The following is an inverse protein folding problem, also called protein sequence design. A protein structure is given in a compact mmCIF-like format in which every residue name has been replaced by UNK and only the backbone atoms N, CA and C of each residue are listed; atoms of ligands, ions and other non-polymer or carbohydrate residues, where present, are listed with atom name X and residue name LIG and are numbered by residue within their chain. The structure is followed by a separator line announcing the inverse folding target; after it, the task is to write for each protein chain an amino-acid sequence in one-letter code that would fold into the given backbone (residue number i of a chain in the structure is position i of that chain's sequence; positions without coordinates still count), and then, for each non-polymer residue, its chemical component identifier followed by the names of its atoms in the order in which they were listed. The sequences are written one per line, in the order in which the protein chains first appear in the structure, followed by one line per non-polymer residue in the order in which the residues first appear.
data_IF_222230663022
#
_entry.id   IF_222230663022
#
_cell.length_a   1.000
_cell.length_b   1.000
_cell.length_c   1.000
_cell.angle_alpha   90.00
_cell.angle_beta   90.00
_cell.angle_gamma   90.00
#
_symmetry.space_group_name_H-M   'P 1'
#
loop_
_entity.id
_entity.type
_entity.pdbx_description
1 polymer ?
#
# COMPACT_ATOMS: atom_id res chain seq x y z
N UNK A 1 -32.76 5.88 13.14
CA UNK A 1 -32.95 4.34 13.25
C UNK A 1 -33.84 4.28 11.72
N UNK A 2 -34.15 5.36 10.75
CA UNK A 2 -35.00 4.96 9.24
C UNK A 2 -33.97 4.87 8.39
N UNK A 3 -32.84 4.80 8.47
CA UNK A 3 -31.56 4.63 7.55
C UNK A 3 -31.06 3.43 7.39
N UNK A 4 -30.83 3.06 8.59
CA UNK A 4 -29.95 1.79 8.37
C UNK A 4 -31.50 0.70 7.80
N UNK A 5 -32.73 0.64 8.19
CA UNK A 5 -33.53 -0.34 7.51
C UNK A 5 -33.70 -0.43 6.16
N UNK A 6 -33.54 1.30 5.28
CA UNK A 6 -33.78 1.16 3.57
C UNK A 6 -32.65 0.41 3.49
N UNK A 7 -31.23 0.97 4.22
CA UNK A 7 -30.14 0.36 3.53
C UNK A 7 -30.00 -1.01 3.53
N UNK A 8 -30.60 -1.72 5.04
CA UNK A 8 -30.60 -3.01 4.58
C UNK A 8 -31.87 -3.89 3.75
N UNK A 9 -32.49 -3.15 3.34
CA UNK A 9 -33.61 -3.15 2.72
C UNK A 9 -33.29 -3.64 1.02
N UNK A 10 -32.24 -2.39 0.65
CA UNK A 10 -31.60 -2.34 -0.54
C UNK A 10 -30.28 -3.30 -0.48
N UNK A 11 -29.57 -4.00 0.44
CA UNK A 11 -28.72 -4.91 0.61
C UNK A 11 -29.22 -6.34 0.23
N UNK A 12 -30.40 -6.54 0.64
CA UNK A 12 -31.35 -7.60 0.88
C UNK A 12 -31.58 -7.59 -0.84
N UNK A 13 -32.76 -6.71 -1.70
CA UNK A 13 -33.03 -6.73 -3.19
C UNK A 13 -31.42 -6.81 -3.86
N UNK A 14 -30.42 -6.52 -3.81
CA UNK A 14 -29.42 -6.36 -4.42
C UNK A 14 -27.98 -7.11 -4.33
N UNK A 15 -27.89 -8.56 -3.91
CA UNK A 15 -26.81 -9.21 -2.78
C UNK A 15 -25.79 -9.15 -3.45
N UNK A 16 -25.38 -8.92 -5.07
CA UNK A 16 -24.24 -8.09 -5.43
C UNK A 16 -23.80 -6.99 -5.13
N UNK A 17 -24.83 -6.08 -4.58
CA UNK A 17 -24.10 -4.89 -4.57
C UNK A 17 -23.06 -4.70 -3.14
N UNK A 18 -23.39 -6.07 -2.35
CA UNK A 18 -23.26 -5.95 -1.17
C UNK A 18 -21.34 -6.42 -1.37
N UNK A 19 -20.72 -6.98 -2.30
CA UNK A 19 -19.59 -6.97 -2.85
C UNK A 19 -18.76 -5.91 -3.09
N UNK A 20 -19.34 -5.08 -3.75
CA UNK A 20 -18.72 -3.46 -4.16
C UNK A 20 -18.74 -2.83 -2.92
N UNK A 21 -19.70 -2.71 -2.18
CA UNK A 21 -19.52 -1.99 -0.68
C UNK A 21 -18.16 -2.32 0.27
N UNK A 22 -18.18 -3.67 -0.17
CA UNK A 22 -17.33 -4.71 1.07
C UNK A 22 -15.80 -4.85 0.89
N UNK A 23 -15.71 -4.79 -0.39
CA UNK A 23 -14.17 -4.68 -1.35
C UNK A 23 -13.70 -5.84 -1.65
N UNK A 24 -14.59 -6.75 -1.04
CA UNK A 24 -14.90 -8.11 -1.66
C UNK A 24 -14.95 -8.78 -2.92
N UNK A 25 -14.28 -8.91 -4.05
CA UNK A 25 -14.22 -9.40 -5.52
C UNK A 25 -12.44 -9.52 -6.03
N UNK A 26 -11.88 -10.37 -6.15
CA UNK A 26 -11.36 -10.68 -7.44
C UNK A 26 -11.68 -10.09 -8.65
N UNK A 27 -11.08 -9.00 -9.18
CA UNK A 27 -11.28 -8.95 -10.32
C UNK A 27 -10.90 -10.17 -11.53
N UNK A 28 -12.04 -10.77 -11.83
CA UNK A 28 -12.26 -11.78 -13.06
C UNK A 28 -12.46 -11.09 -14.18
N UNK A 29 -12.00 -11.30 -15.06
CA UNK A 29 -12.81 -10.61 -16.48
C UNK A 29 -14.21 -10.05 -16.44
N UNK A 30 -14.97 -11.29 -15.66
CA UNK A 30 -16.50 -11.27 -15.91
C UNK A 30 -16.62 -10.17 -14.82
N UNK A 31 -16.36 -10.04 -13.42
CA UNK A 31 -15.77 -9.15 -12.76
C UNK A 31 -16.11 -7.83 -13.18
N UNK A 32 -14.55 -7.57 -13.98
CA UNK A 32 -14.24 -6.11 -14.90
C UNK A 32 -15.30 -5.48 -15.03
N UNK A 33 -15.93 -6.73 -16.21
CA UNK A 33 -17.02 -6.39 -17.15
C UNK A 33 -18.32 -6.44 -16.21
N UNK A 34 -19.13 -6.96 -15.65
CA UNK A 34 -19.63 -6.85 -14.75
C UNK A 34 -19.67 -5.78 -13.60
N UNK A 35 -19.02 -4.74 -13.23
CA UNK A 35 -18.36 -3.68 -12.44
C UNK A 35 -19.02 -3.03 -13.11
N UNK A 36 -18.12 -3.03 -14.53
CA UNK A 36 -18.52 -1.68 -15.54
C UNK A 36 -19.92 -2.18 -15.66
N UNK A 37 -21.10 -2.98 -15.54
CA UNK A 37 -21.70 -2.67 -16.03
C UNK A 37 -23.09 -3.05 -15.17
N UNK A 38 -22.74 -3.46 -14.25
CA UNK A 38 -23.74 -3.27 -13.03
C UNK A 38 -23.12 -2.72 -11.76
N UNK A 39 -22.58 -1.81 -11.52
CA UNK A 39 -21.77 -1.00 -10.42
C UNK A 39 -22.10 0.30 -10.56
N UNK A 40 -22.24 0.84 -11.75
CA UNK A 40 -23.10 1.81 -11.98
C UNK A 40 -24.58 2.59 -11.49
N UNK A 41 -25.04 1.18 -11.71
CA UNK A 41 -26.38 1.20 -11.45
C UNK A 41 -26.99 1.81 -10.14
N UNK A 42 -26.02 1.11 -9.07
CA UNK A 42 -26.46 1.25 -7.37
C UNK A 42 -26.51 2.70 -7.23
N UNK A 43 -25.37 3.35 -7.70
CA UNK A 43 -24.87 4.86 -7.13
C UNK A 43 -25.33 5.71 -7.62
N UNK A 44 -25.82 5.53 -9.02
CA UNK A 44 -26.60 6.71 -9.69
C UNK A 44 -28.01 7.36 -8.84
N UNK A 45 -28.71 6.34 -8.33
CA UNK A 45 -29.96 7.01 -7.69
C UNK A 45 -29.70 8.07 -6.53
N UNK A 46 -28.64 8.32 -6.15
CA UNK A 46 -29.06 9.69 -5.71
C UNK A 46 -28.28 10.85 -5.87
N UNK A 47 -28.15 11.37 -7.41
CA UNK A 47 -27.21 12.19 -7.90
C UNK A 47 -27.96 13.93 -7.37
N UNK A 48 -27.33 13.88 -6.72
CA UNK A 48 -27.50 15.30 -6.48
C UNK A 48 -25.67 15.90 -7.50
N UNK A 49 -26.45 16.70 -8.37
CA UNK A 49 -24.95 17.02 -8.61
C UNK A 49 -24.34 18.14 -8.47
N UNK A 50 -23.07 17.55 -7.73
CA UNK A 50 -21.81 18.38 -7.11
C UNK A 50 -20.77 18.64 -8.32
N UNK A 51 -20.86 19.97 -8.34
CA UNK A 51 -20.41 20.99 -8.69
C UNK A 51 -18.77 20.15 -8.86
N UNK A 52 -18.18 20.97 -10.00
CA UNK A 52 -16.63 20.18 -10.13
C UNK A 52 -15.64 20.81 -9.74
N UNK A 53 -15.59 21.04 -8.10
CA UNK A 53 -14.51 21.92 -7.29
C UNK A 53 -14.00 20.63 -6.74
N UNK A 54 -12.81 20.29 -6.78
CA UNK A 54 -12.13 19.16 -6.18
C UNK A 54 -12.32 19.24 -4.75
N UNK A 55 -13.50 20.05 -4.36
CA UNK A 55 -13.81 20.26 -2.33
C UNK A 55 -12.29 19.90 -1.46
N UNK A 56 -11.23 20.13 -2.37
CA UNK A 56 -10.43 19.99 -1.36
C UNK A 56 -10.03 21.22 -0.81
N UNK A 57 -9.98 21.30 0.90
CA UNK A 57 -9.26 22.73 1.04
C UNK A 57 -7.79 22.07 1.80
N UNK A 58 -6.77 22.91 1.67
CA UNK A 58 -5.30 23.09 2.60
C UNK A 58 -6.16 23.80 3.59
N UNK A 59 -6.01 23.36 4.88
CA UNK A 59 -6.09 23.73 6.62
C UNK A 59 -5.05 24.90 6.84
N UNK A 60 -3.59 23.84 6.10
CA UNK A 60 -2.30 24.59 6.83
C UNK A 60 -1.44 24.70 5.39
N UNK A 61 -0.12 25.50 5.81
CA UNK A 61 0.82 25.71 4.77
C UNK A 61 2.01 24.98 5.27
N UNK A 62 2.85 23.88 5.28
CA UNK A 62 3.31 23.06 5.89
C UNK A 62 4.77 23.11 5.15
N UNK A 63 5.72 22.57 5.88
CA UNK A 63 6.86 22.53 4.25
C UNK A 63 6.73 21.41 3.85
N UNK A 64 6.77 20.99 2.83
CA UNK A 64 6.62 19.50 2.29
C UNK A 64 8.02 19.28 2.02
N UNK A 65 8.40 18.17 2.04
CA UNK A 65 9.12 17.41 2.05
C UNK A 65 9.85 17.28 0.71
N UNK A 66 8.96 16.83 -0.41
CA UNK A 66 9.36 16.50 -2.16
C UNK A 66 10.40 15.87 -2.23
N UNK A 67 10.58 14.76 -1.80
CA UNK A 67 11.70 14.06 -2.15
C UNK A 67 11.56 12.75 -2.56
N UNK A 68 10.47 12.39 -3.49
CA UNK A 68 10.11 11.27 -3.93
C UNK A 68 8.93 11.31 -4.94
N UNK A 69 9.28 10.74 -6.41
CA UNK A 69 8.37 10.55 -7.42
C UNK A 69 7.39 9.50 -7.43
N UNK A 70 7.76 8.43 -6.50
CA UNK A 70 7.16 6.93 -6.29
C UNK A 70 7.26 6.78 -4.82
N UNK A 71 6.37 6.04 -4.69
CA UNK A 71 6.52 4.98 -3.45
C UNK A 71 6.01 3.72 -3.17
N UNK A 72 6.94 3.16 -2.58
CA UNK A 72 6.47 1.37 -2.60
C UNK A 72 6.00 1.33 -1.34
N UNK A 73 4.82 0.81 -0.72
CA UNK A 73 4.62 0.49 0.17
C UNK A 73 4.63 -0.98 0.95
N UNK A 74 5.48 -1.85 1.56
CA UNK A 74 5.43 -3.04 2.12
C UNK A 74 4.47 -3.15 3.37
N UNK A 75 3.66 -4.28 3.34
CA UNK A 75 2.94 -3.93 4.74
C UNK A 75 2.96 -5.52 4.86
N UNK A 76 3.72 -5.99 6.16
CA UNK A 76 3.87 -7.17 6.73
C UNK A 76 2.53 -7.89 6.87
N UNK A 77 1.67 -8.39 6.70
CA UNK A 77 0.45 -8.66 7.28
C UNK A 77 0.74 -10.31 7.69
N UNK A 78 0.06 -10.32 9.32
CA UNK A 78 0.03 -10.81 10.17
C UNK A 78 1.09 -10.69 11.54
N UNK A 79 2.02 -9.09 11.55
CA UNK A 79 2.39 -8.70 12.25
C UNK A 79 3.68 -9.19 12.82
N UNK A 80 4.86 -8.45 11.93
CA UNK A 80 6.37 -9.61 12.27
C UNK A 80 6.73 -9.05 13.43
N UNK A 81 7.44 -9.91 14.43
CA UNK A 81 8.10 -9.62 15.78
C UNK A 81 9.28 -8.54 15.20
N UNK A 82 9.15 -7.37 15.84
CA UNK A 82 10.22 -6.70 15.80
C UNK A 82 11.24 -6.68 16.49
N UNK A 83 11.15 -7.61 17.40
CA UNK A 83 12.22 -8.01 18.57
C UNK A 83 13.20 -8.95 17.99
N UNK A 84 13.04 -9.90 16.93
CA UNK A 84 13.61 -11.24 16.12
C UNK A 84 14.12 -10.45 14.99
N UNK A 85 13.88 -8.96 14.49
CA UNK A 85 13.77 -8.49 13.43
C UNK A 85 14.70 -7.24 13.60
N UNK A 86 14.30 -6.11 12.36
CA UNK A 86 14.43 -4.71 12.82
C UNK A 86 15.06 -3.54 13.68
N UNK A 87 14.23 -4.12 15.48
CA UNK A 87 14.70 -3.62 16.58
C UNK A 87 15.12 -5.41 17.51
N UNK A 88 16.01 -5.93 16.56
CA UNK A 88 16.30 -6.67 17.30
C UNK A 88 17.03 -6.58 18.82
N UNK A 89 16.42 -8.01 19.84
CA UNK A 89 16.61 -7.89 21.12
C UNK A 89 16.93 -9.12 21.44
N UNK A 90 17.95 -9.24 21.98
CA UNK A 90 18.58 -11.09 22.95
C UNK A 90 18.04 -10.73 23.78
N UNK A 91 17.07 -12.29 23.54
CA UNK A 91 16.60 -12.92 24.78
C UNK A 91 17.05 -14.47 25.09
N UNK A 92 16.73 -15.00 26.31
CA UNK A 92 16.91 -16.38 26.92
C UNK A 92 16.39 -17.12 25.67
N UNK A 93 15.18 -17.17 25.32
CA UNK A 93 14.95 -18.11 24.04
C UNK A 93 15.46 -17.80 22.85
N UNK A 94 16.29 -16.62 22.43
CA UNK A 94 16.54 -16.45 21.30
C UNK A 94 17.74 -17.91 20.50
N UNK A 95 17.66 -18.20 19.63
CA UNK A 95 18.59 -19.03 19.40
C UNK A 95 19.73 -18.64 18.27
N UNK A 96 20.91 -19.39 18.85
CA UNK A 96 22.13 -18.78 17.67
C UNK A 96 21.91 -19.17 16.38
N UNK A 97 21.01 -19.53 15.70
CA UNK A 97 20.70 -19.31 14.41
C UNK A 97 20.62 -18.22 14.04
N UNK A 98 20.12 -17.26 14.74
CA UNK A 98 19.88 -15.66 13.91
C UNK A 98 21.01 -14.99 14.16
N UNK A 99 22.33 -15.74 14.78
CA UNK A 99 23.75 -14.98 14.45
C UNK A 99 23.64 -13.33 14.68
N UNK A 100 23.27 -12.92 15.25
CA UNK A 100 23.41 -11.05 15.36
C UNK A 100 24.48 -10.82 15.46
N UNK A 101 24.62 -9.74 14.27
CA UNK A 101 25.85 -8.60 14.29
C UNK A 101 25.22 -7.45 14.13
N UNK A 102 26.54 -6.64 14.83
CA UNK A 102 26.38 -5.08 15.04
C UNK A 102 27.03 -4.35 13.50
N UNK A 103 25.48 -4.13 13.13
CA UNK A 103 26.46 -3.31 11.49
C UNK A 103 26.05 -2.03 11.83
N UNK A 104 26.43 -1.06 11.68
CA UNK A 104 26.26 0.69 11.97
C UNK A 104 25.92 1.00 13.27
N UNK A 105 25.70 -0.01 14.11
CA UNK A 105 25.00 0.28 15.47
C UNK A 105 23.97 -0.87 15.47
N UNK A 106 23.64 -0.92 14.94
CA UNK A 106 22.13 -1.61 15.03
C UNK A 106 22.48 -3.08 15.11
N UNK A 107 21.74 -4.08 15.92
CA UNK A 107 22.08 -5.46 16.17
C UNK A 107 20.96 -5.82 15.29
N UNK A 108 21.49 -6.57 14.33
CA UNK A 108 21.14 -7.08 12.94
C UNK A 108 20.58 -8.46 12.92
N UNK A 109 20.23 -9.64 12.75
CA UNK A 109 19.80 -11.37 12.82
C UNK A 109 20.46 -11.29 11.29
N UNK A 110 21.87 -11.28 10.91
CA UNK A 110 22.59 -11.51 9.84
C UNK A 110 21.81 -13.15 9.70
N UNK A 111 22.43 -14.40 10.66
CA UNK A 111 21.47 -15.41 10.18
C UNK A 111 20.14 -15.91 9.68
N UNK A 112 19.44 -15.05 9.09
CA UNK A 112 17.90 -15.09 8.92
C UNK A 112 17.82 -13.84 7.84
N UNK A 113 18.47 -12.87 7.89
CA UNK A 113 18.63 -11.59 6.81
C UNK A 113 19.62 -11.07 6.21
N UNK A 114 21.10 -11.95 5.62
CA UNK A 114 22.37 -11.34 5.81
C UNK A 114 22.17 -10.64 4.57
N UNK A 115 21.75 -11.22 3.12
CA UNK A 115 21.58 -9.50 2.31
C UNK A 115 20.87 -8.60 2.64
N UNK A 116 20.04 -7.89 3.53
CA UNK A 116 19.90 -7.23 3.83
C UNK A 116 20.40 -6.58 4.44
N UNK A 117 21.40 -7.04 5.75
CA UNK A 117 22.33 -6.92 6.31
C UNK A 117 23.49 -5.39 5.63
N UNK A 118 23.98 -6.10 3.87
CA UNK A 118 24.36 -4.97 3.05
C UNK A 118 23.56 -4.24 2.79
N UNK A 119 21.86 -3.80 3.00
CA UNK A 119 21.34 -2.98 2.58
C UNK A 119 21.01 -2.10 3.72
N UNK A 120 21.78 -2.38 5.10
CA UNK A 120 21.58 -1.41 6.33
C UNK A 120 21.85 -0.14 5.97
N UNK A 121 22.97 0.09 5.26
CA UNK A 121 23.52 1.79 4.98
C UNK A 121 22.29 2.50 4.33
N UNK A 122 21.48 2.02 3.79
CA UNK A 122 20.79 2.69 2.79
C UNK A 122 19.23 2.64 3.25
N UNK A 123 18.72 1.78 4.53
CA UNK A 123 17.98 1.94 5.31
C UNK A 123 17.95 2.81 6.80
N UNK A 124 17.01 3.71 7.13
CA UNK A 124 16.64 4.07 8.60
C UNK A 124 15.31 3.21 8.94
N UNK A 125 15.65 2.97 10.64
CA UNK A 125 14.64 2.10 11.41
C UNK A 125 13.97 3.04 12.43
N UNK A 126 12.82 3.44 12.12
CA UNK A 126 12.18 4.01 13.07
C UNK A 126 11.64 2.82 14.25
N UNK A 127 11.94 3.09 15.56
CA UNK A 127 11.71 2.07 16.54
C UNK A 127 10.81 2.32 17.58
N UNK A 128 10.54 3.58 17.62
CA UNK A 128 9.34 4.32 18.21
C UNK A 128 7.90 4.23 17.93
N UNK A 129 7.67 2.81 16.75
CA UNK A 129 7.00 3.48 16.43
C UNK A 129 5.65 2.50 17.45
N UNK A 130 4.61 2.75 17.63
CA UNK A 130 3.73 2.28 18.67
C UNK A 130 1.66 1.98 17.55
N UNK A 131 1.71 0.84 17.27
CA UNK A 131 0.56 0.94 16.82
C UNK A 131 -1.10 1.17 17.72
N UNK A 132 -2.40 1.49 17.48
CA UNK A 132 -3.38 1.58 17.85
C UNK A 132 -4.10 0.44 18.41
N UNK A 133 -3.89 -0.68 17.61
CA UNK A 133 -5.00 -2.40 17.69
C UNK A 133 -3.90 -2.98 17.96
N UNK A 134 -4.49 -3.99 18.42
CA UNK A 134 -3.96 -5.52 18.64
C UNK A 134 -4.67 -6.64 18.23
N UNK A 135 -5.72 -6.15 17.04
CA UNK A 135 -6.59 -7.22 15.95
C UNK A 135 -6.40 -6.97 14.74
N UNK A 136 -6.10 -7.83 13.97
CA UNK A 136 -5.18 -7.59 12.59
C UNK A 136 -6.43 -6.89 11.65
N UNK A 137 -7.05 -7.31 11.24
CA UNK A 137 -7.68 -6.26 10.35
C UNK A 137 -8.14 -5.11 11.07
N UNK A 138 -8.22 -4.53 12.39
CA UNK A 138 -8.69 -3.38 12.41
C UNK A 138 -7.39 -2.49 12.58
N UNK A 139 -6.06 -3.37 12.57
CA UNK A 139 -4.51 -2.62 12.79
C UNK A 139 -4.13 -2.78 11.15
N UNK A 140 -4.55 -3.88 10.43
CA UNK A 140 -4.00 -3.28 8.99
C UNK A 140 -5.06 -2.17 8.22
N UNK A 141 -6.31 -2.58 8.67
CA UNK A 141 -7.14 -0.89 7.72
C UNK A 141 -6.50 0.33 8.25
N UNK A 142 -6.38 0.67 9.70
CA UNK A 142 -5.76 1.52 10.22
C UNK A 142 -4.64 1.95 9.59
N UNK A 143 -3.11 1.23 9.54
CA UNK A 143 -2.06 1.46 8.49
C UNK A 143 -2.26 1.84 7.24
N UNK A 144 -3.66 1.48 6.80
CA UNK A 144 -3.63 1.80 5.07
C UNK A 144 -4.60 3.14 5.09
N UNK A 145 -5.16 3.33 5.90
CA UNK A 145 -6.20 4.75 5.85
C UNK A 145 -5.87 5.89 6.64
N UNK A 146 -4.40 5.59 7.63
CA UNK A 146 -4.02 6.64 8.33
C UNK A 146 -5.37 7.45 9.39
N UNK A 147 -6.30 6.33 9.79
CA UNK A 147 -7.11 6.81 10.59
C UNK A 147 -7.73 5.41 11.04
N UNK A 148 -8.32 5.71 12.61
CA UNK A 148 -9.63 4.28 12.77
C UNK A 148 -11.02 4.01 12.07
N UNK A 149 -10.63 2.99 11.32
CA UNK A 149 -11.82 2.27 10.87
C UNK A 149 -13.29 2.78 11.37
N UNK A 150 -13.33 2.54 12.79
CA UNK A 150 -14.41 2.87 13.66
C UNK A 150 -14.57 4.46 13.54
N UNK A 151 -13.69 5.80 13.60
CA UNK A 151 -13.85 6.91 13.52
C UNK A 151 -15.34 7.50 12.30
N UNK A 152 -15.30 8.41 12.37
CA UNK A 152 -16.11 9.06 11.41
C UNK A 152 -15.44 9.37 10.03
N UNK A 153 -15.87 8.37 8.73
CA UNK A 153 -15.90 8.47 7.43
C UNK A 153 -14.97 6.95 7.67
N UNK A 154 -14.59 6.61 8.71
CA UNK A 154 -13.50 5.61 8.94
C UNK A 154 -13.75 4.13 8.05
N UNK A 155 -15.18 3.89 7.82
CA UNK A 155 -15.37 2.55 7.18
C UNK A 155 -15.55 2.78 5.61
N UNK A 156 -15.41 4.23 5.28
CA UNK A 156 -15.65 4.06 3.70
C UNK A 156 -14.56 5.28 3.40
N UNK A 157 -12.79 4.96 4.25
CA UNK A 157 -12.07 6.00 4.12
C UNK A 157 -11.15 5.30 2.95
N UNK A 158 -10.76 6.52 1.78
CA UNK A 158 -9.81 5.69 0.82
C UNK A 158 -8.47 5.40 1.52
N UNK A 159 -7.59 4.26 1.55
CA UNK A 159 -6.41 3.97 1.04
C UNK A 159 -5.58 5.19 0.45
N UNK A 160 -4.17 5.25 1.32
CA UNK A 160 -3.63 6.79 1.16
C UNK A 160 -3.03 6.61 0.16
N UNK A 161 -2.77 5.76 -0.95
CA UNK A 161 -2.75 5.41 -2.62
C UNK A 161 -3.50 5.90 -3.26
N UNK A 162 -5.15 5.51 -2.88
CA UNK A 162 -6.14 6.40 -3.69
C UNK A 162 -5.72 7.74 -3.50
N UNK A 163 -5.57 8.10 -2.40
CA UNK A 163 -5.38 9.99 -1.88
C UNK A 163 -4.56 10.65 -2.96
N UNK A 164 -3.61 9.77 -3.08
CA UNK A 164 -2.01 10.52 -3.96
C UNK A 164 -2.36 10.27 -5.43
N UNK A 165 -3.57 8.86 -5.60
CA UNK A 165 -4.06 8.77 -7.06
C UNK A 165 -4.66 9.96 -7.36
N UNK A 166 -5.55 10.46 -6.55
CA UNK A 166 -6.47 11.45 -6.73
C UNK A 166 -5.53 13.01 -7.18
N UNK A 167 -4.53 13.46 -5.62
CA UNK A 167 -3.98 14.26 -5.77
C UNK A 167 -3.14 14.46 -6.97
N UNK A 168 -2.52 13.39 -7.34
CA UNK A 168 -1.53 13.42 -8.67
C UNK A 168 -1.89 13.09 -10.04
N UNK A 169 -3.67 13.05 -10.26
CA UNK A 169 -4.13 12.71 -11.26
C UNK A 169 -3.82 13.54 -12.56
N UNK A 170 -3.58 14.93 -12.23
CA UNK A 170 -3.31 15.94 -13.24
C UNK A 170 -1.70 16.09 -13.75
N UNK A 171 -0.43 14.87 -13.24
CA UNK A 171 0.43 14.89 -13.44
C UNK A 171 0.50 13.92 -13.84
N UNK A 172 -0.22 12.99 -14.71
CA UNK A 172 -0.39 12.09 -15.63
C UNK A 172 -0.31 12.56 -16.81
N UNK A 173 0.76 11.70 -17.38
CA UNK A 173 0.83 11.81 -19.08
C UNK A 173 -0.24 11.29 -20.13
N UNK A 174 -0.34 11.72 -21.29
CA UNK A 174 -1.64 11.47 -22.05
C UNK A 174 -1.16 9.70 -22.49
N UNK A 175 0.64 9.53 -22.47
CA UNK A 175 0.92 8.49 -22.95
C UNK A 175 0.90 7.35 -21.93
N UNK A 176 0.58 7.73 -20.72
CA UNK A 176 0.31 6.66 -19.33
C UNK A 176 -0.53 5.75 -19.21
N UNK A 177 -0.22 4.33 -19.66
CA UNK A 177 -0.86 3.17 -19.86
C UNK A 177 -1.17 2.21 -18.84
N UNK A 178 0.02 2.23 -17.67
CA UNK A 178 -0.12 1.55 -16.16
C UNK A 178 -0.93 2.25 -14.75
N UNK A 179 -2.13 1.47 -14.55
CA UNK A 179 -2.65 2.17 -13.32
C UNK A 179 -1.48 3.12 -12.63
N UNK A 180 -2.17 3.95 -11.59
CA UNK A 180 -1.45 4.68 -11.14
C UNK A 180 -1.02 4.16 -9.56
N UNK A 181 -2.18 3.46 -9.19
CA UNK A 181 -1.64 2.64 -7.78
C UNK A 181 -1.76 1.15 -8.17
N UNK A 182 -0.82 0.38 -8.07
CA UNK A 182 -1.08 -0.83 -8.02
C UNK A 182 -0.85 -1.83 -6.47
N UNK A 183 -1.77 -2.83 -6.10
CA UNK A 183 -1.62 -3.64 -5.06
C UNK A 183 -1.07 -4.68 -5.65
N UNK A 184 0.00 -5.27 -5.35
CA UNK A 184 0.68 -6.59 -5.66
C UNK A 184 0.31 -7.39 -4.20
N UNK A 185 -0.10 -8.69 -4.28
CA UNK A 185 -0.10 -9.75 -3.33
C UNK A 185 -1.31 -9.13 -2.47
N UNK A 186 -2.27 -8.07 -2.34
CA UNK A 186 -2.81 -7.25 -1.83
C UNK A 186 -4.22 -7.74 -1.42
N UNK A 187 -4.47 -7.44 -0.13
CA UNK A 187 -6.01 -8.13 0.04
C UNK A 187 -6.88 -7.14 -0.22
N UNK A 188 -8.14 -7.18 -0.02
CA UNK A 188 -9.50 -6.74 -0.02
C UNK A 188 -9.70 -5.56 0.89
N UNK A 189 -8.88 -5.06 1.79
CA UNK A 189 -8.72 -4.19 2.80
C UNK A 189 -8.38 -2.66 1.68
N UNK A 190 -7.61 -2.72 0.74
CA UNK A 190 -7.15 -1.40 0.01
C UNK A 190 -8.12 -1.04 -1.42
N UNK A 191 -9.29 -0.04 -0.97
CA UNK A 191 -9.53 0.47 -2.22
C UNK A 191 -9.45 2.03 -2.12
N UNK A 192 -10.83 2.33 -3.19
CA UNK A 192 -10.90 3.95 -3.29
C UNK A 192 -11.80 4.83 -2.19
N UNK A 193 -12.60 4.17 -1.30
CA UNK A 193 -13.22 4.40 -0.31
C UNK A 193 -14.29 4.92 -0.90
N UNK A 194 -14.90 6.03 -0.66
CA UNK A 194 -15.79 7.01 -1.30
C UNK A 194 -15.51 7.64 -2.70
N UNK A 195 -14.17 7.50 -2.57
CA UNK A 195 -14.03 8.31 -3.68
C UNK A 195 -13.97 7.51 -5.10
N UNK A 196 -14.18 8.15 -6.28
CA UNK A 196 -13.62 7.37 -7.68
C UNK A 196 -13.30 5.94 -7.72
N UNK A 197 -13.48 5.50 -8.17
CA UNK A 197 -13.20 3.87 -8.89
C UNK A 197 -11.70 4.07 -9.27
N UNK A 198 -11.92 5.03 -10.36
CA UNK A 198 -10.61 5.56 -11.03
C UNK A 198 -9.18 5.53 -10.26
N UNK A 199 -9.21 5.96 -8.94
CA UNK A 199 -8.40 6.18 -8.04
C UNK A 199 -7.68 5.16 -7.04
N UNK A 200 -8.91 3.94 -7.47
CA UNK A 200 -8.58 2.38 -6.79
C UNK A 200 -7.26 1.78 -7.31
N UNK A 201 -7.01 0.59 -6.24
CA UNK A 201 -5.79 0.04 -6.61
C UNK A 201 -6.25 -0.94 -7.65
N UNK A 202 -5.46 -1.22 -8.67
CA UNK A 202 -5.43 -2.65 -9.53
C UNK A 202 -4.78 -3.47 -8.55
N UNK A 203 -5.60 -4.55 -8.56
CA UNK A 203 -4.82 -5.66 -7.74
C UNK A 203 -4.86 -7.04 -8.44
N UNK A 204 -3.52 -7.50 -7.82
CA UNK A 204 -3.38 -8.98 -8.43
C UNK A 204 -2.35 -9.47 -8.18
N UNK A 205 -1.63 -11.06 -7.71
CA UNK A 205 -1.25 -11.74 -8.01
C UNK A 205 -0.07 -11.71 -9.06
N UNK A 206 1.22 -11.28 -8.83
CA UNK A 206 2.26 -11.50 -9.97
C UNK A 206 2.56 -13.10 -10.06
N UNK A 207 2.70 -13.20 -11.68
CA UNK A 207 2.54 -14.44 -12.27
C UNK A 207 3.72 -14.10 -13.36
N UNK A 208 4.72 -15.28 -14.05
CA UNK A 208 4.90 -15.57 -15.03
C UNK A 208 4.29 -15.05 -16.65
N UNK A 209 3.13 -15.21 -16.30
CA UNK A 209 2.11 -14.79 -17.56
C UNK A 209 1.65 -13.42 -17.61
N UNK A 210 2.27 -12.92 -16.73
CA UNK A 210 2.11 -10.56 -16.86
C UNK A 210 1.22 -10.74 -15.96
N UNK A 211 0.36 -9.67 -16.59
CA UNK A 211 -1.01 -8.61 -15.97
C UNK A 211 -2.12 -9.76 -16.66
N UNK A 212 -2.28 -10.30 -15.58
CA UNK A 212 -3.45 -10.79 -15.72
C UNK A 212 -4.66 -10.17 -16.96
N UNK A 213 -5.45 -11.24 -18.00
CA UNK A 213 -6.24 -10.57 -18.86
C UNK A 213 -6.04 -9.83 -19.87
N UNK A 214 -4.60 -9.45 -20.21
CA UNK A 214 -4.13 -8.29 -21.60
C UNK A 214 -4.28 -8.92 -22.77
N UNK A 215 -4.24 -10.35 -22.67
CA UNK A 215 -4.28 -10.92 -23.95
C UNK A 215 -5.20 -11.31 -24.51
N UNK A 216 -6.37 -11.03 -25.30
CA UNK A 216 -7.26 -12.54 -25.74
C UNK A 216 -7.41 -13.38 -26.35
N UNK A 217 -7.85 -14.46 -26.31
CA UNK A 217 -8.23 -15.77 -27.01
C UNK A 217 -8.86 -15.65 -28.29
N UNK A 218 -9.21 -14.61 -28.79
CA UNK A 218 -9.76 -14.15 -29.98
C UNK A 218 -8.39 -13.56 -31.07
N UNK A 219 -7.10 -13.11 -30.55
CA UNK A 219 -6.29 -12.33 -31.25
C UNK A 219 -6.45 -10.53 -30.87
N UNK A 220 -5.59 -10.09 -31.26
CA UNK A 220 -5.87 -8.35 -31.27
C UNK A 220 -7.01 -7.80 -32.70
N UNK A 221 -6.98 -8.30 -33.81
CA UNK A 221 -8.12 -8.25 -34.95
C UNK A 221 -9.50 -8.29 -34.50
N UNK A 222 -9.66 -9.57 -33.44
CA UNK A 222 -10.87 -9.69 -33.78
C UNK A 222 -11.59 -9.24 -32.05
N UNK A 223 -10.40 -8.36 -31.41
CA UNK A 223 -10.65 -7.49 -30.00
C UNK A 223 -10.98 -6.34 -30.98
N UNK A 224 -9.93 -5.70 -31.51
CA UNK A 224 -10.15 -4.57 -32.27
C UNK A 224 -11.77 -4.40 -32.62
N UNK A 225 -11.68 -5.43 -33.65
CA UNK A 225 -13.50 -5.19 -34.27
C UNK A 225 -14.55 -5.11 -33.06
N UNK A 226 -14.37 -6.14 -32.03
CA UNK A 226 -15.78 -6.04 -30.95
C UNK A 226 -15.51 -4.79 -30.10
N UNK A 227 -14.17 -4.02 -29.67
CA UNK A 227 -14.32 -2.65 -29.67
C UNK A 227 -14.97 -1.73 -30.20
N UNK A 228 -14.99 -1.73 -31.72
CA UNK A 228 -15.40 -0.99 -32.74
C UNK A 228 -17.02 -0.69 -32.67
N UNK A 229 -17.35 -2.61 -32.40
CA UNK A 229 -18.84 -2.57 -32.72
C UNK A 229 -19.46 -1.94 -31.07
N UNK A 230 -18.27 -2.41 -29.84
CA UNK A 230 -19.25 -1.81 -28.58
C UNK A 230 -19.27 -0.11 -28.51
N UNK A 231 -18.18 0.47 -29.08
CA UNK A 231 -18.35 1.95 -29.32
C UNK A 231 -19.38 2.29 -30.22
N UNK A 232 -19.69 1.46 -30.85
CA UNK A 232 -20.82 1.95 -31.93
C UNK A 232 -22.25 1.78 -31.24
N UNK A 233 -22.39 0.62 -30.39
CA UNK A 233 -23.28 0.52 -30.19
C UNK A 233 -23.69 1.67 -28.76
N UNK A 234 -22.40 1.65 -27.93
CA UNK A 234 -23.03 2.34 -26.88
C UNK A 234 -21.78 3.60 -26.23
N UNK A 235 -20.89 3.59 -26.79
CA UNK A 235 -19.66 5.05 -26.77
C UNK A 235 -20.94 6.19 -26.86
N UNK A 236 -21.76 6.44 -27.68
CA UNK A 236 -22.86 7.93 -27.82
C UNK A 236 -23.30 7.96 -26.39
N UNK A 237 -23.89 6.22 -25.88
CA UNK A 237 -24.59 6.60 -24.36
C UNK A 237 -23.49 6.72 -23.06
N UNK A 238 -22.61 6.61 -23.23
CA UNK A 238 -21.38 6.69 -22.28
C UNK A 238 -21.04 8.52 -22.64
N UNK A 239 -21.01 8.89 -23.67
CA UNK A 239 -20.49 10.20 -23.82
C UNK A 239 -21.49 10.95 -23.82
N UNK A 240 -22.11 12.22 -22.81
CA UNK A 240 -23.14 12.60 -22.74
C UNK A 240 -24.14 12.43 -22.32
N UNK A 241 -24.22 10.95 -21.67
CA UNK A 241 -24.87 10.40 -20.80
C UNK A 241 -25.55 11.59 -19.66
N UNK A 242 -27.39 10.93 -19.19
CA UNK A 242 -27.64 11.86 -18.11
C UNK A 242 -26.60 11.78 -16.48
N UNK A 243 -25.80 10.47 -16.66
CA UNK A 243 -25.27 9.97 -15.91
C UNK A 243 -23.85 10.47 -15.42
N UNK A 244 -23.53 12.11 -15.87
CA UNK A 244 -22.46 12.59 -16.38
C UNK A 244 -20.98 12.07 -15.82
N UNK A 245 -20.49 13.06 -15.31
CA UNK A 245 -18.95 12.09 -14.79
C UNK A 245 -18.88 10.56 -14.40
N UNK A 246 -19.93 10.10 -13.70
CA UNK A 246 -19.53 8.70 -13.71
C UNK A 246 -19.53 7.92 -15.10
N UNK A 247 -19.93 8.02 -15.98
CA UNK A 247 -19.85 7.23 -17.12
C UNK A 247 -18.88 8.15 -18.34
N UNK A 248 -18.28 9.14 -18.06
CA UNK A 248 -16.78 9.97 -18.47
C UNK A 248 -15.41 8.85 -18.03
N UNK A 249 -16.04 8.30 -16.22
CA UNK A 249 -15.37 7.76 -15.94
C UNK A 249 -15.16 6.26 -16.23
N UNK A 250 -15.83 5.90 -16.28
CA UNK A 250 -16.47 4.69 -17.17
C UNK A 250 -15.63 4.73 -18.11
N UNK A 251 -16.15 5.01 -19.23
CA UNK A 251 -15.73 5.22 -20.74
C UNK A 251 -13.99 5.53 -20.46
N UNK A 252 -13.53 6.40 -19.73
CA UNK A 252 -11.91 6.32 -19.01
C UNK A 252 -11.53 4.90 -19.02
N UNK A 253 -11.95 3.98 -17.62
CA UNK A 253 -12.09 2.70 -17.50
C UNK A 253 -11.95 1.69 -18.82
N UNK A 254 -12.65 1.89 -19.71
CA UNK A 254 -12.56 1.13 -20.95
C UNK A 254 -11.43 1.25 -21.87
N UNK A 255 -11.34 2.80 -21.84
CA UNK A 255 -10.20 3.14 -22.69
C UNK A 255 -8.68 2.58 -22.31
N UNK A 256 -8.71 2.49 -20.36
CA UNK A 256 -7.43 2.43 -19.90
C UNK A 256 -7.13 1.05 -20.40
N UNK A 257 -8.16 0.01 -19.82
CA UNK A 257 -8.30 -1.39 -20.27
C UNK A 257 -7.88 -1.79 -21.40
N UNK A 258 -8.51 -0.83 -22.77
CA UNK A 258 -7.99 -1.10 -24.34
C UNK A 258 -6.85 -0.53 -24.46
N UNK A 259 -6.09 0.24 -23.83
CA UNK A 259 -4.68 0.28 -23.64
C UNK A 259 -3.51 -0.31 -22.98
N UNK A 260 -3.90 -1.10 -22.48
CA UNK A 260 -3.59 -2.35 -21.96
C UNK A 260 -3.09 -3.79 -22.26
N UNK A 261 -4.44 -3.60 -23.29
CA UNK A 261 -4.75 -5.05 -24.55
C UNK A 261 -3.55 -5.29 -25.16
N UNK A 262 -2.81 -6.30 -25.69
CA UNK A 262 -2.27 -6.19 -26.50
C UNK A 262 -0.90 -5.85 -26.53
N UNK A 263 -0.41 -5.00 -25.19
CA UNK A 263 0.67 -3.65 -25.63
C UNK A 263 2.09 -4.66 -24.93
N UNK A 264 2.61 -4.73 -25.83
CA UNK A 264 3.91 -5.11 -25.25
C UNK A 264 4.82 -4.39 -24.04
N UNK A 265 4.74 -3.10 -24.10
CA UNK A 265 4.94 -1.94 -23.42
C UNK A 265 4.35 -3.10 -21.44
N UNK A 266 3.27 -3.29 -21.43
CA UNK A 266 2.59 -4.51 -20.51
C UNK A 266 3.03 -5.77 -20.31
N UNK A 267 3.25 -6.64 -21.51
CA UNK A 267 4.00 -7.49 -21.70
C UNK A 267 5.73 -7.33 -20.97
N UNK A 268 6.56 -6.66 -21.22
CA UNK A 268 7.60 -6.32 -20.97
C UNK A 268 7.78 -6.10 -18.89
N UNK A 269 6.87 -4.93 -18.53
CA UNK A 269 6.92 -4.49 -17.33
C UNK A 269 6.19 -6.17 -16.39
N UNK A 270 5.29 -6.72 -16.70
CA UNK A 270 4.68 -7.17 -15.68
C UNK A 270 5.08 -9.08 -16.47
N UNK A 271 5.19 -8.81 -17.28
CA UNK A 271 5.90 -10.70 -17.50
C UNK A 271 7.33 -10.83 -16.79
N UNK A 272 8.06 -11.63 -16.31
CA UNK A 272 9.22 -12.37 -15.92
C UNK A 272 9.48 -14.17 -16.13
N UNK A 273 10.59 -13.33 -16.41
CA UNK A 273 11.38 -15.25 -16.47
C UNK A 273 11.45 -16.03 -15.13
N UNK A 274 11.46 -17.34 -14.84
CA UNK A 274 11.72 -17.82 -13.85
C UNK A 274 13.35 -17.58 -13.41
N UNK A 275 14.04 -17.35 -14.00
CA UNK A 275 15.60 -16.37 -13.94
C UNK A 275 15.20 -15.59 -13.02
N UNK A 276 15.02 -14.69 -14.21
CA UNK A 276 14.27 -13.13 -12.88
C UNK A 276 13.74 -13.66 -11.81
N UNK A 277 12.64 -14.25 -11.32
CA UNK A 277 12.09 -14.69 -10.40
C UNK A 277 13.32 -15.72 -9.10
N UNK A 278 13.95 -16.45 -9.45
CA UNK A 278 15.26 -16.80 -8.70
C UNK A 278 15.69 -16.04 -8.34
N UNK A 279 16.33 -15.16 -8.83
CA UNK A 279 16.84 -13.86 -8.46
C UNK A 279 15.98 -13.39 -7.01
N UNK A 280 15.01 -12.98 -7.47
CA UNK A 280 14.27 -12.25 -6.18
C UNK A 280 13.71 -13.23 -5.08
N UNK A 281 14.29 -14.58 -5.09
CA UNK A 281 14.23 -15.60 -4.27
C UNK A 281 13.01 -16.38 -4.47
N UNK A 282 12.53 -16.42 -5.52
CA UNK A 282 11.46 -17.58 -5.71
C UNK A 282 10.21 -17.32 -5.64
N UNK A 283 9.43 -16.34 -4.61
CA UNK A 283 8.76 -16.41 -3.69
C UNK A 283 7.59 -15.23 -3.86
N UNK A 284 6.23 -15.16 -3.68
CA UNK A 284 5.06 -14.31 -3.95
C UNK A 284 5.81 -13.24 -3.82
N UNK A 285 6.38 -12.91 -2.23
CA UNK A 285 6.97 -11.39 -2.27
C UNK A 285 8.28 -10.99 -3.26
N UNK A 286 9.27 -11.83 -3.49
CA UNK A 286 10.08 -11.49 -4.36
C UNK A 286 9.54 -11.31 -5.78
N UNK A 287 8.48 -12.01 -5.86
CA UNK A 287 7.51 -11.88 -7.07
C UNK A 287 7.17 -10.26 -6.95
N UNK A 288 6.51 -10.15 -6.56
CA UNK A 288 6.20 -8.84 -6.06
C UNK A 288 7.09 -7.87 -6.58
N UNK A 289 7.99 -7.74 -5.60
CA UNK A 289 9.07 -6.88 -5.34
C UNK A 289 9.98 -6.92 -7.14
N UNK A 290 10.27 -7.72 -7.72
CA UNK A 290 10.20 -8.20 -9.14
C UNK A 290 9.60 -7.13 -10.08
N UNK A 291 8.23 -7.69 -9.86
CA UNK A 291 7.35 -6.41 -10.84
C UNK A 291 7.43 -4.82 -10.30
N UNK A 292 7.42 -4.60 -8.85
CA UNK A 292 7.64 -3.20 -8.68
C UNK A 292 8.64 -2.64 -9.46
N UNK A 293 9.64 -3.01 -9.47
CA UNK A 293 11.16 -2.63 -10.22
C UNK A 293 10.76 -2.35 -11.62
N UNK A 294 10.32 -3.29 -12.23
CA UNK A 294 10.10 -3.22 -13.72
C UNK A 294 9.10 -2.60 -14.23
N UNK A 295 7.97 -2.25 -13.11
CA UNK A 295 6.60 -1.21 -13.73
C UNK A 295 7.24 0.04 -13.12
N UNK A 296 8.43 0.27 -12.47
CA UNK A 296 8.46 1.69 -11.99
C UNK A 296 9.66 2.18 -13.06
N UNK A 297 10.87 0.94 -13.88
CA UNK A 297 11.41 1.28 -14.07
C UNK A 297 10.72 1.48 -16.14
N UNK A 298 9.63 1.15 -16.23
CA UNK A 298 8.81 1.23 -17.11
C UNK A 298 8.32 2.40 -17.38
N UNK A 299 8.41 2.88 -16.44
CA UNK A 299 7.78 4.68 -16.45
C UNK A 299 6.49 5.06 -17.06
N UNK A 300 5.25 4.38 -16.91
CA UNK A 300 4.24 4.24 -17.73
C UNK A 300 3.53 4.65 -16.61
N UNK A 301 3.30 5.72 -16.03
CA UNK A 301 2.70 6.09 -15.11
C UNK A 301 2.16 5.41 -13.58
N UNK A 302 2.54 4.86 -13.05
CA UNK A 302 2.55 4.03 -11.85
C UNK A 302 3.58 4.89 -10.72
N UNK A 303 2.80 5.07 -9.83
CA UNK A 303 3.69 6.30 -8.79
C UNK A 303 3.70 5.42 -7.34
N UNK A 304 2.73 4.59 -7.51
CA UNK A 304 2.23 4.25 -5.32
C UNK A 304 2.28 2.44 -6.06
N UNK A 305 2.88 1.86 -5.77
CA UNK A 305 3.02 0.11 -5.33
C UNK A 305 3.01 -0.18 -3.76
N UNK A 306 1.65 -0.57 -3.41
CA UNK A 306 1.83 -1.50 -2.17
C UNK A 306 1.97 -2.53 -2.45
N UNK A 307 2.56 -3.50 -1.75
CA UNK A 307 2.84 -4.87 -1.63
C UNK A 307 2.67 -5.46 0.14
N UNK A 308 1.79 -6.78 -0.17
CA UNK A 308 1.67 -7.41 1.03
C UNK A 308 2.40 -8.41 0.97
N UNK A 309 3.17 -8.94 2.34
CA UNK A 309 3.36 -10.08 2.64
C UNK A 309 2.96 -10.24 3.88
N UNK A 310 2.18 -11.60 3.78
CA UNK A 310 1.56 -12.00 4.85
C UNK A 310 2.47 -13.22 5.80
N UNK A 311 1.71 -13.68 6.55
CA UNK A 311 2.08 -15.27 6.99
C UNK A 311 2.84 -14.89 8.28
N UNK A 312 2.72 -13.57 8.79
CA UNK A 312 4.12 -13.30 9.95
C UNK A 312 3.03 -13.90 11.57
N UNK A 313 2.23 -14.49 11.75
CA UNK A 313 0.93 -14.52 12.91
C UNK A 313 1.70 -15.92 13.26
N UNK A 314 3.29 -15.38 13.83
CA UNK A 314 3.61 -16.87 14.71
C UNK A 314 3.52 -16.77 16.42
N UNK A 315 2.34 -17.23 16.62
CA UNK A 315 1.92 -17.67 18.22
C UNK A 315 2.37 -18.73 18.59
N UNK A 316 2.94 -19.58 17.43
CA UNK A 316 3.57 -20.94 18.16
C UNK A 316 4.93 -21.06 17.41
N UNK A 317 5.86 -21.66 17.78
CA UNK A 317 7.16 -22.55 16.98
C UNK A 317 7.72 -21.19 16.49
N UNK A 318 7.60 -20.00 16.86
CA UNK A 318 8.45 -18.44 16.18
C UNK A 318 9.79 -18.94 15.02
N UNK A 319 10.90 -19.77 16.06
CA UNK A 319 11.66 -19.62 15.07
C UNK A 319 11.81 -21.61 14.56
N UNK A 320 11.05 -22.32 14.44
CA UNK A 320 10.62 -23.22 13.59
C UNK A 320 11.36 -22.76 12.26
N UNK A 321 12.11 -23.61 11.32
CA UNK A 321 12.62 -23.24 9.87
C UNK A 321 11.30 -22.71 9.00
N UNK A 322 10.24 -22.74 9.12
CA UNK A 322 9.22 -22.83 8.18
C UNK A 322 8.36 -22.04 8.66
N UNK A 323 8.79 -21.02 9.73
CA UNK A 323 8.17 -20.20 10.57
C UNK A 323 8.90 -18.23 10.12
N UNK A 324 9.27 -17.98 11.26
CA UNK A 324 10.23 -16.61 10.83
C UNK A 324 11.38 -16.66 10.24
N UNK A 325 12.30 -17.85 10.39
CA UNK A 325 13.56 -17.82 9.56
C UNK A 325 13.14 -17.89 8.07
N UNK A 326 12.20 -18.67 7.45
CA UNK A 326 11.49 -18.88 5.83
C UNK A 326 11.11 -17.80 5.51
N UNK A 327 10.47 -16.53 6.39
CA UNK A 327 9.83 -15.74 6.11
C UNK A 327 10.53 -14.49 6.09
N UNK A 328 11.85 -14.47 6.77
CA UNK A 328 12.92 -13.36 7.02
C UNK A 328 13.70 -13.60 6.21
N UNK A 329 13.98 -14.92 5.23
CA UNK A 329 14.83 -15.05 4.21
C UNK A 329 14.11 -14.59 2.94
N UNK A 330 12.59 -14.87 2.45
CA UNK A 330 11.99 -14.23 1.85
C UNK A 330 12.09 -12.75 1.76
N UNK A 331 11.80 -12.40 2.62
CA UNK A 331 12.10 -10.75 2.89
C UNK A 331 12.95 -10.07 2.53
N UNK A 332 14.48 -11.22 3.01
CA UNK A 332 15.97 -10.74 2.82
C UNK A 332 16.28 -10.68 1.26
N UNK A 333 15.77 -11.99 0.74
CA UNK A 333 16.07 -11.70 -0.74
C UNK A 333 15.37 -11.09 -1.84
N UNK A 334 13.56 -11.07 -1.53
CA UNK A 334 13.09 -9.97 -1.65
C UNK A 334 13.21 -8.33 -2.14
N UNK A 335 13.34 -7.92 -0.92
CA UNK A 335 13.73 -6.21 -0.53
C UNK A 335 15.47 -6.03 -0.80
N UNK A 336 16.08 -6.32 -0.50
CA UNK A 336 17.80 -6.80 -0.90
C UNK A 336 18.26 -6.32 -2.37
N UNK A 337 17.23 -7.65 -3.19
CA UNK A 337 17.30 -7.39 -4.92
C UNK A 337 16.14 -5.76 -4.99
N UNK A 338 15.32 -5.83 -4.79
CA UNK A 338 14.65 -4.92 -4.84
C UNK A 338 15.08 -3.30 -4.85
N UNK A 339 16.11 -3.27 -3.95
CA UNK A 339 16.86 -2.11 -3.74
C UNK A 339 18.43 -2.04 -4.83
N UNK A 340 18.66 -3.25 -4.64
CA UNK A 340 19.91 -3.55 -5.84
C UNK A 340 19.35 -2.84 -6.99
N UNK A 341 18.44 -2.97 -7.64
CA UNK A 341 17.71 -2.55 -8.85
C UNK A 341 16.69 -1.54 -8.90
N UNK A 342 16.57 -1.04 -7.96
CA UNK A 342 16.55 0.70 -8.23
C UNK A 342 17.73 1.40 -7.91
N UNK A 343 18.39 0.73 -7.82
CA UNK A 343 19.95 1.64 -7.66
C UNK A 343 20.55 1.58 -8.86
N UNK A 344 20.34 0.39 -9.47
CA UNK A 344 21.09 0.02 -10.55
C UNK A 344 19.82 0.87 -11.88
N UNK A 345 19.04 1.35 -11.94
CA UNK A 345 18.32 1.81 -12.77
C UNK A 345 17.76 3.31 -12.22
N UNK A 346 18.65 3.62 -11.49
CA UNK A 346 18.60 5.12 -10.84
C UNK A 346 17.25 5.69 -10.43
N UNK A 347 16.64 4.93 -9.99
CA UNK A 347 15.37 5.05 -9.53
C UNK A 347 15.01 5.05 -7.95
N UNK A 348 16.29 4.67 -6.72
CA UNK A 348 16.61 4.56 -5.71
C UNK A 348 16.11 5.50 -5.03
N UNK A 349 16.99 6.99 -5.47
CA UNK A 349 16.79 8.30 -4.93
C UNK A 349 15.53 9.03 -5.74
N UNK A 350 14.66 8.56 -6.50
CA UNK A 350 13.45 8.87 -6.52
C UNK A 350 11.91 7.79 -5.91
N UNK A 351 12.58 6.95 -5.12
CA UNK A 351 11.00 6.09 -4.80
C UNK A 351 11.52 6.19 -3.64
N UNK A 352 10.52 6.51 -2.95
CA UNK A 352 10.26 6.17 -0.80
C UNK A 352 9.71 4.77 -1.44
N UNK A 353 10.63 3.76 0.01
CA UNK A 353 10.21 2.61 0.56
C UNK A 353 9.96 2.48 1.70
N UNK A 354 8.45 2.36 2.28
CA UNK A 354 8.55 2.20 3.65
C UNK A 354 7.94 0.72 4.02
N UNK A 355 8.27 0.14 4.94
CA UNK A 355 7.83 -0.71 4.93
C UNK A 355 7.08 -1.19 7.16
N UNK A 356 6.58 -1.72 7.09
CA UNK A 356 6.26 -1.86 8.76
C UNK A 356 5.06 -2.86 8.66
N UNK A 357 4.83 -3.44 9.80
CA UNK A 357 3.90 -4.22 9.94
C UNK A 357 2.53 -3.47 10.86
N UNK A 358 1.03 -4.07 10.95
CA UNK A 358 -0.03 -3.71 11.46
C UNK A 358 0.22 -3.23 13.02
N UNK A 359 1.09 -4.24 14.13
CA UNK A 359 1.59 -4.07 15.38
C UNK A 359 2.57 -4.98 15.31
N UNK A 360 3.38 -5.31 16.35
CA UNK A 360 4.78 -5.52 16.79
C UNK A 360 4.15 -6.78 17.64
N UNK A 361 4.92 -7.66 18.37
CA UNK A 361 5.28 -8.84 18.91
C UNK A 361 5.40 -9.00 20.63
N UNK A 362 5.11 -9.85 21.19
CA UNK A 362 5.41 -9.48 22.66
C UNK A 362 6.90 -9.76 22.80
N UNK A 363 7.56 -9.35 23.61
CA UNK A 363 9.00 -9.31 23.59
C UNK A 363 9.57 -9.95 24.65
N UNK A 364 10.88 -10.32 24.97
CA UNK A 364 11.24 -10.86 25.89
C UNK A 364 11.05 -12.38 25.95
N UNK A 365 10.78 -13.30 26.71
CA UNK A 365 10.48 -14.38 26.38
C UNK A 365 9.25 -15.02 25.80
N UNK A 366 9.58 -16.16 25.43
CA UNK A 366 8.81 -16.64 24.34
C UNK A 366 7.42 -17.42 25.71
N UNK A 367 6.13 -17.05 24.46
CA UNK A 367 4.97 -17.95 25.47
C UNK A 367 5.16 -19.56 25.45
N UNK A 368 4.25 -20.21 26.33
CA UNK A 368 4.44 -21.37 26.44
C UNK A 368 4.17 -22.58 25.10
N UNK A 369 3.58 -21.73 23.76
CA UNK A 369 3.60 -22.42 23.00
C UNK A 369 4.96 -22.21 21.97
N UNK A 370 5.88 -21.37 22.51
CA UNK A 370 6.93 -20.97 21.84
C UNK A 370 6.69 -20.03 20.64
N UNK A 371 6.09 -19.08 20.56
CA UNK A 371 5.75 -17.71 19.96
C UNK A 371 5.58 -16.24 20.71
N UNK A 372 4.81 -15.70 19.88
CA UNK A 372 4.74 -14.10 20.39
C UNK A 372 3.30 -14.18 20.36
N UNK A 373 3.26 -13.63 21.50
CA UNK A 373 1.28 -12.62 21.18
C UNK A 373 1.55 -11.03 20.28
N UNK A 374 0.38 -10.64 20.13
CA UNK A 374 0.34 -9.47 19.32
C UNK A 374 0.51 -8.31 21.44
N UNK A 375 1.52 -7.43 20.07
CA UNK A 375 2.23 -6.01 21.14
C UNK A 375 1.92 -5.02 20.15
N UNK A 376 1.59 -3.56 21.22
CA UNK A 376 1.95 -2.72 20.31
C UNK A 376 3.00 -2.12 20.02
N UNK A 377 4.15 -1.84 20.47
CA UNK A 377 5.19 -1.48 20.24
C UNK A 377 5.73 -2.19 18.59
N UNK A 378 5.88 -1.67 17.84
CA UNK A 378 6.71 -2.39 16.47
C UNK A 378 8.07 -1.18 15.79
N UNK A 379 8.35 -1.24 14.90
CA UNK A 379 9.11 -0.38 13.86
C UNK A 379 8.15 0.21 12.11
N UNK A 380 9.14 0.96 11.78
CA UNK A 380 9.20 0.95 10.57
C UNK A 380 10.09 1.39 10.00
N UNK A 381 10.62 0.89 8.90
CA UNK A 381 11.92 1.03 7.93
C UNK A 381 11.44 2.14 6.91
N UNK A 382 12.35 2.97 6.42
CA UNK A 382 12.26 3.78 5.49
C UNK A 382 13.80 3.34 4.71
N UNK A 383 13.51 3.71 3.42
CA UNK A 383 14.49 3.61 2.41
C UNK A 383 14.17 4.41 1.13
N UNK A 384 15.35 4.56 0.37
CA UNK A 384 15.70 5.41 -0.77
C UNK A 384 14.66 7.04 -0.63
N UNK A 385 14.64 7.75 -1.49
CA UNK A 385 13.95 9.12 -2.05
C UNK A 385 14.70 10.17 -1.11
N UNK A 386 16.19 9.71 -1.19
CA UNK A 386 17.39 10.29 -0.41
C UNK A 386 17.46 10.15 1.49
N UNK A 387 16.47 9.39 1.58
CA UNK A 387 16.49 8.49 3.15
C UNK A 387 18.19 8.45 3.89
N UNK A 388 18.08 9.14 4.36
CA UNK A 388 19.84 8.96 5.38
C UNK A 388 19.35 7.53 5.90
N UNK A 389 19.95 6.62 5.27
CA UNK A 389 20.17 5.20 6.22
C UNK A 389 21.02 4.96 7.15
N UNK A 390 21.69 3.84 7.56
CA UNK A 390 22.33 3.36 7.81
C UNK A 390 22.42 3.95 9.86
N UNK A 391 20.79 4.14 10.21
CA UNK A 391 20.44 3.87 11.24
C UNK A 391 19.61 3.66 12.05
N UNK A 392 19.26 3.88 13.19
CA UNK A 392 18.20 3.62 14.01
C UNK A 392 17.79 4.87 13.91
N UNK A 393 16.34 5.54 14.30
CA UNK A 393 15.86 6.85 14.79
C UNK A 393 14.44 6.41 15.82
N UNK A 394 14.58 6.66 17.17
CA UNK A 394 14.13 6.79 18.64
C UNK A 394 15.12 4.71 19.02
N UNK A 395 14.90 5.08 20.33
CA UNK A 395 15.60 3.71 20.92
C UNK A 395 13.92 3.20 21.76
N UNK A 396 13.82 1.55 21.66
CA UNK A 396 13.18 1.06 23.02
C UNK A 396 14.45 0.58 24.07
N UNK A 397 13.73 0.27 24.98
CA UNK A 397 13.89 -0.46 26.11
C UNK A 397 15.11 -1.81 26.08
N UNK A 398 16.16 -2.44 26.84
CA UNK A 398 16.28 -3.79 26.60
C UNK A 398 15.58 -5.08 26.07
N UNK A 399 14.37 -4.77 26.01
CA UNK A 399 13.38 -5.74 26.03
C UNK A 399 12.49 -5.49 24.49
N UNK A 400 12.83 -4.42 24.29
CA UNK A 400 11.89 -4.01 23.08
C UNK A 400 10.48 -3.35 23.23
N UNK A 401 10.16 -3.60 24.27
CA UNK A 401 8.87 -3.41 24.62
C UNK A 401 8.31 -1.74 25.01
N UNK A 402 9.05 -0.90 25.01
CA UNK A 402 8.89 0.67 25.48
C UNK A 402 9.76 1.48 24.95
N UNK A 403 9.47 2.50 24.44
CA UNK A 403 10.04 3.96 24.35
C UNK A 403 10.76 4.18 24.65
N UNK A 404 12.30 4.23 25.00
CA UNK A 404 13.01 4.66 25.77
C UNK A 404 13.81 6.12 25.03
N UNK A 405 13.58 6.71 24.10
CA UNK A 405 13.88 7.60 22.76
C UNK A 405 12.94 7.36 22.12
N UNK A 406 12.28 8.72 21.69
CA UNK A 406 11.31 9.16 20.47
C UNK A 406 12.21 9.44 19.72
N UNK A 407 13.46 9.60 18.90
CA UNK A 407 14.18 9.84 18.19
C UNK A 407 14.06 11.07 16.63
N UNK A 408 13.06 11.50 16.98
CA UNK A 408 12.53 12.89 15.94
C UNK A 408 12.05 14.09 17.11
N UNK A 409 11.35 15.25 16.54
CA UNK A 409 10.98 16.39 16.93
C UNK A 409 10.36 16.39 18.04
N UNK A 410 9.17 15.50 18.06
CA UNK A 410 8.37 15.25 19.22
C UNK A 410 8.78 14.52 19.72
N UNK A 411 8.26 14.83 21.12
CA UNK A 411 8.82 13.92 22.60
C UNK A 411 7.33 12.92 22.88
N UNK A 412 7.02 12.04 21.82
CA UNK A 412 6.28 10.84 21.93
C UNK A 412 6.56 9.97 20.90
N UNK A 413 6.00 8.49 20.88
CA UNK A 413 5.31 7.40 19.91
C UNK A 413 5.29 7.60 18.34
N UNK A 414 6.12 7.62 17.71
CA UNK A 414 5.74 7.85 16.15
C UNK A 414 4.33 6.46 16.20
N UNK A 415 3.11 7.39 15.25
CA UNK A 415 1.83 6.82 14.81
C UNK A 415 1.87 6.52 13.26
N UNK A 416 1.17 5.43 12.84
CA UNK A 416 0.76 5.70 11.88
C UNK A 416 0.18 6.86 10.92
N UNK A 417 -0.57 7.57 11.48
CA UNK A 417 -0.87 9.11 11.24
C UNK A 417 0.27 9.41 10.80
N UNK A 418 1.46 9.65 11.41
CA UNK A 418 2.68 10.24 11.35
C UNK A 418 3.29 9.43 10.22
N UNK A 419 3.48 8.27 9.97
CA UNK A 419 4.40 7.71 8.71
C UNK A 419 3.18 8.07 7.44
N UNK A 420 2.57 7.84 7.60
CA UNK A 420 1.00 8.22 6.66
C UNK A 420 1.30 10.06 6.04
N UNK A 421 1.51 10.65 7.31
CA UNK A 421 2.08 12.30 6.96
C UNK A 421 3.42 12.31 6.06
N UNK A 422 4.32 11.83 6.82
CA UNK A 422 5.26 11.42 5.51
C UNK A 422 5.57 10.62 4.74
N UNK A 423 4.98 9.91 4.01
CA UNK A 423 4.59 9.58 2.72
C UNK A 423 4.08 11.10 1.92
N UNK A 424 2.85 11.31 2.52
CA UNK A 424 2.31 12.57 1.47
C UNK A 424 3.04 13.42 1.16
N UNK A 425 3.85 14.31 2.52
CA UNK A 425 4.93 15.02 2.45
C UNK A 425 6.10 14.94 1.86
N UNK A 426 6.53 13.63 1.68
CA UNK A 426 7.51 13.19 1.00
C UNK A 426 7.30 13.01 -0.90
N UNK A 427 5.67 12.86 -0.93
CA UNK A 427 6.02 13.16 -2.48
C UNK A 427 4.74 14.64 -2.50
N UNK A 428 5.22 15.04 -1.78
CA UNK A 428 4.74 16.67 -2.37
C UNK A 428 3.35 16.96 -2.32
N UNK A 429 2.66 16.03 -0.93
CA UNK A 429 1.51 16.61 -0.65
C UNK A 429 1.16 17.08 0.44
N UNK A 430 0.41 18.58 0.62
CA UNK A 430 -0.47 18.77 1.43
C UNK A 430 -1.02 17.67 2.45
N UNK A 431 -0.52 17.08 3.88
CA UNK A 431 -0.98 16.65 4.35
C UNK A 431 -1.76 17.02 5.51
N UNK A 432 -2.23 18.36 5.68
CA UNK A 432 -3.03 19.06 6.27
C UNK A 432 -4.81 19.32 5.11
N UNK A 433 -3.96 18.69 4.19
CA UNK A 433 -6.01 19.18 3.10
C UNK A 433 -7.04 18.30 4.09
N UNK A 434 -8.22 19.13 3.72
CA UNK A 434 -9.51 18.07 4.02
C UNK A 434 -10.71 17.90 2.50
N UNK A 435 -10.74 16.74 2.34
CA UNK A 435 -11.51 17.14 1.15
C UNK A 435 -12.97 16.98 1.32
N UNK A 436 -14.25 17.64 0.86
CA UNK A 436 -15.77 17.96 1.34
C UNK A 436 -16.22 17.15 0.36
N UNK A 437 -15.57 16.42 -0.60
CA UNK A 437 -16.51 15.43 -1.63
C UNK A 437 -17.18 14.14 -1.09
N UNK A 438 -16.83 13.88 0.43
CA UNK A 438 -17.39 12.89 1.14
C UNK A 438 -18.91 12.80 0.99
N UNK A 439 -19.12 11.80 0.71
CA UNK A 439 -20.92 11.43 0.79
C UNK A 439 -21.90 12.04 1.66
N UNK A 440 -21.38 12.77 3.05
CA UNK A 440 -21.61 13.27 4.22
C UNK A 440 -21.51 14.58 4.50
N UNK A 441 -20.46 15.00 3.41
CA UNK A 441 -20.01 16.89 4.03
C UNK A 441 -19.61 16.98 5.03
N UNK A 442 -18.35 15.80 5.93
CA UNK A 442 -18.21 16.04 6.94
C UNK A 442 -16.20 16.46 7.33
N UNK A 443 -15.97 16.36 5.99
CA UNK A 443 -14.39 16.27 5.38
C UNK A 443 -13.30 15.08 5.86
N UNK A 444 -13.19 14.70 4.94
CA UNK A 444 -11.89 14.03 5.39
C UNK A 444 -10.62 14.55 4.89
N UNK A 445 -10.01 14.95 6.31
CA UNK A 445 -8.48 15.03 6.36
C UNK A 445 -7.77 14.00 5.72
N UNK A 446 -6.84 14.81 5.04
CA UNK A 446 -5.93 13.65 4.93
C UNK A 446 -4.99 13.06 6.22
N UNK A 447 -4.12 13.61 6.84
CA UNK A 447 -4.24 13.17 8.18
C UNK A 447 -5.04 13.49 9.18
N UNK A 448 -5.86 12.73 9.94
CA UNK A 448 -6.36 13.47 11.61
C UNK A 448 -5.59 14.32 12.38
N UNK A 449 -6.45 15.31 12.46
CA UNK A 449 -5.82 16.65 13.02
C UNK A 449 -3.97 17.41 12.82
N UNK A 450 -4.18 16.70 11.48
CA UNK A 450 -2.56 17.36 11.46
C UNK A 450 -2.52 18.64 11.36
N UNK A 451 -3.67 19.83 11.36
CA UNK A 451 -4.04 20.99 11.01
C UNK A 451 -3.69 21.79 12.27
N UNK A 452 -4.14 20.84 13.36
CA UNK A 452 -3.84 20.94 14.59
C UNK A 452 -2.64 20.62 15.18
N UNK A 453 -1.15 20.29 14.68
CA UNK A 453 0.02 19.84 14.84
C UNK A 453 -0.20 18.48 15.69
N UNK A 454 -0.93 17.89 15.44
CA UNK A 454 -1.26 16.55 16.22
C UNK A 454 -0.30 15.51 15.93
N UNK A 455 -0.15 15.32 14.71
CA UNK A 455 0.69 14.43 13.84
C UNK A 455 1.19 15.10 12.59
N UNK A 456 2.27 14.92 12.34
CA UNK A 456 3.30 15.18 10.95
C UNK A 456 4.57 14.14 10.41
N UNK A 457 5.24 14.64 9.44
CA UNK A 457 6.32 14.21 9.21
C UNK A 457 7.21 14.02 9.90
N UNK A 458 7.86 12.51 9.82
CA UNK A 458 9.32 12.50 10.32
C UNK A 458 10.58 13.06 9.24
N UNK A 459 10.53 14.15 9.75
CA UNK A 459 12.15 14.90 9.20
C UNK A 459 12.88 14.48 9.37
N UNK A 460 13.35 13.93 10.61
CA UNK A 460 15.03 13.40 10.73
C UNK A 460 15.38 12.16 9.40
N UNK A 461 14.30 11.38 9.03
CA UNK A 461 15.04 10.59 8.00
C UNK A 461 15.20 11.28 6.88
N UNK A 462 15.50 12.81 6.80
CA UNK A 462 16.42 13.43 5.94
C UNK A 462 17.11 14.78 6.61
N UNK A 463 16.97 14.67 7.68
CA UNK A 463 18.06 15.17 8.18
C UNK A 463 19.35 14.78 8.64
N UNK A 464 20.58 15.44 9.01
CA UNK A 464 21.68 14.90 9.50
C UNK A 464 21.41 14.40 11.55
#
# INVERSE_FOLDING_TARGET
MKGKDKFNQFIRKHPHSHTILTGRSYLSRRAFFQLAGAGVGGYVLQGNAFSQNSGVVARGNPQLLNKAQNVIFILLTGAISHTDTFDFKQSPDTPSSLAPEKINGIDWPTGIMPNLAKQVPDMAIVRSVRSWALQHNLGQAWTQIARSPAAALGDIAPNIGSVIAADKQNERRPTDTFPFFLGLNANDMIGSGYMNAKYAPVKFTPATSGFPDTNNADGSARFDKKWELLNKLDGVNRINSPYHQDMEDFDGFYKSGKGMMFNPKVDAAFRYTTQESQRYGNSGFGNACLTASKVLAADQGTRYVQINFGSWDHHQNIYDPLNLPRMAGQLDNGLSTLMADLKANGLFDKTLIVMMGEFGRTTGKLTAQGGRDHFLQQFAMFAGAGVKGGRALGATDPTGSVMNESGWYRDREVRVEDIDATIYSAIGINYTNIRYDDPFQRGLEYIPYADQDLYGPIHELWSA
#
